data_IF_630784494881
#
_entry.id   IF_630784494881
#
_cell.length_a   1.000
_cell.length_b   1.000
_cell.length_c   1.000
_cell.angle_alpha   90.00
_cell.angle_beta   90.00
_cell.angle_gamma   90.00
#
_symmetry.space_group_name_H-M   'P 1'
#
loop_
_entity.id
_entity.type
_entity.pdbx_description
1 polymer ?
#
# COMPACT_ATOMS: atom_id res chain seq x y z
N UNK A 1 -0.64 -13.16 -9.85
CA UNK A 1 -0.63 -11.10 -9.93
C UNK A 1 0.58 -11.41 -8.44
N UNK A 2 1.54 -10.84 -8.59
CA UNK A 2 2.27 -10.44 -7.18
C UNK A 2 2.44 -9.17 -6.92
N UNK A 3 1.89 -9.38 -5.79
CA UNK A 3 1.52 -7.80 -4.60
C UNK A 3 2.22 -7.30 -4.26
N UNK A 4 3.07 -5.97 -3.89
CA UNK A 4 3.69 -5.93 -2.68
C UNK A 4 2.82 -5.26 -1.84
N UNK A 5 1.84 -4.74 -1.59
CA UNK A 5 1.14 -4.68 -0.65
C UNK A 5 0.70 -6.23 0.39
N UNK A 6 0.63 -5.88 1.33
CA UNK A 6 0.07 -6.92 2.91
C UNK A 6 -1.22 -6.41 2.46
N UNK A 7 -2.23 -7.52 3.03
CA UNK A 7 -3.59 -7.68 3.39
C UNK A 7 -4.22 -6.24 4.05
N UNK A 8 -2.94 -6.19 5.00
CA UNK A 8 -3.08 -4.48 6.20
C UNK A 8 -2.99 -3.93 5.62
N UNK A 9 -2.16 -3.05 4.94
CA UNK A 9 -2.12 -2.21 3.68
C UNK A 9 -2.93 -2.10 2.91
N UNK A 10 -3.64 -3.35 2.63
CA UNK A 10 -4.83 -3.07 1.43
C UNK A 10 -5.79 -2.77 1.91
N UNK A 11 -5.97 -3.04 3.70
CA UNK A 11 -7.48 -2.55 4.44
C UNK A 11 -7.11 -1.58 4.47
N UNK A 12 -6.15 -0.70 5.00
CA UNK A 12 -5.73 0.86 5.33
C UNK A 12 -6.29 1.55 4.15
N UNK A 13 -5.32 1.26 3.16
CA UNK A 13 -5.95 2.23 1.88
C UNK A 13 -7.34 2.01 1.47
N UNK A 14 -7.68 1.01 1.68
CA UNK A 14 -8.95 0.91 1.21
C UNK A 14 -9.54 1.61 2.25
N UNK A 15 -9.78 1.71 3.76
CA UNK A 15 -10.16 2.78 4.73
C UNK A 15 -10.32 3.84 4.22
N UNK A 16 -8.82 4.47 3.94
CA UNK A 16 -8.63 5.96 3.70
C UNK A 16 -9.26 6.65 2.61
N UNK A 17 -9.36 5.55 1.09
CA UNK A 17 -9.72 6.55 0.10
C UNK A 17 -11.41 6.02 0.39
N UNK A 18 -12.41 5.22 1.01
CA UNK A 18 -13.31 5.62 1.25
C UNK A 18 -13.48 6.58 2.39
N UNK A 19 -12.95 6.91 3.30
CA UNK A 19 -13.51 8.31 4.28
C UNK A 19 -12.63 9.69 3.47
N UNK A 20 -11.92 9.09 2.16
CA UNK A 20 -11.93 10.61 1.36
C UNK A 20 -12.22 10.59 0.26
N UNK A 21 -13.10 9.92 -0.15
CA UNK A 21 -14.11 10.02 -1.21
C UNK A 21 -15.80 9.94 -0.83
N UNK A 22 -15.63 9.83 0.62
CA UNK A 22 -17.15 10.50 1.33
C UNK A 22 -17.89 8.43 1.19
N UNK A 23 -17.21 7.87 0.46
CA UNK A 23 -18.02 6.63 -0.04
C UNK A 23 -18.49 5.78 1.05
N UNK A 24 -20.18 5.65 1.34
CA UNK A 24 -20.28 4.62 1.63
C UNK A 24 -20.32 3.22 1.19
N UNK A 25 -20.41 2.22 2.26
CA UNK A 25 -20.05 1.21 1.51
C UNK A 25 -21.08 0.55 0.67
N UNK A 26 -22.28 1.14 0.73
CA UNK A 26 -23.22 0.71 -0.38
C UNK A 26 -23.00 1.74 -2.06
N UNK A 27 -22.59 2.82 -1.91
CA UNK A 27 -22.26 3.53 -2.48
C UNK A 27 -21.01 2.64 -3.28
N UNK A 28 -19.86 2.53 -2.73
CA UNK A 28 -18.98 1.69 -3.55
C UNK A 28 -19.12 0.36 -3.98
N UNK A 29 -20.27 -0.43 -3.06
CA UNK A 29 -20.53 -1.41 -4.08
C UNK A 29 -21.23 -0.96 -5.38
N UNK A 30 -22.04 -0.01 -5.01
CA UNK A 30 -23.27 0.28 -6.87
C UNK A 30 -22.47 0.66 -7.95
N UNK A 31 -21.12 1.59 -7.31
CA UNK A 31 -19.97 1.98 -8.41
C UNK A 31 -19.42 0.98 -8.97
N UNK A 32 -18.49 -0.16 -8.16
CA UNK A 32 -18.50 -1.22 -8.77
C UNK A 32 -19.24 -1.95 -9.45
N UNK A 33 -20.70 -2.54 -9.11
CA UNK A 33 -21.14 -2.98 -10.08
C UNK A 33 -21.44 -2.30 -11.74
N UNK A 34 -21.65 -1.32 -11.25
CA UNK A 34 -21.70 -0.40 -12.28
C UNK A 34 -20.51 -0.19 -13.24
N UNK A 35 -19.15 0.15 -12.88
CA UNK A 35 -17.83 0.11 -13.34
C UNK A 35 -17.40 -1.16 -14.10
N UNK A 36 -17.61 -1.88 -13.41
CA UNK A 36 -17.75 -3.55 -14.21
C UNK A 36 -18.58 -4.78 -14.78
N UNK A 37 -20.02 -3.96 -14.90
CA UNK A 37 -21.12 -4.94 -15.38
C UNK A 37 -20.56 -5.66 -15.96
N UNK A 38 -19.91 -4.88 -17.37
CA UNK A 38 -19.92 -5.75 -18.66
C UNK A 38 -18.67 -7.12 -18.03
N UNK A 39 -18.11 -7.09 -17.35
CA UNK A 39 -17.22 -8.03 -17.21
C UNK A 39 -17.78 -9.19 -15.90
N UNK A 40 -18.74 -8.80 -15.40
CA UNK A 40 -19.66 -9.54 -14.52
C UNK A 40 -20.87 -10.12 -15.69
N UNK A 41 -21.27 -9.65 -16.46
CA UNK A 41 -22.38 -9.93 -17.45
C UNK A 41 -21.63 -11.42 -18.10
N UNK A 42 -20.40 -10.83 -18.27
CA UNK A 42 -19.49 -12.04 -19.25
C UNK A 42 -18.75 -12.96 -17.98
N UNK A 43 -19.67 -12.74 -17.06
CA UNK A 43 -19.51 -13.96 -15.60
C UNK A 43 -17.08 -14.22 -15.35
N UNK A 44 -16.56 -12.83 -15.82
CA UNK A 44 -15.18 -12.87 -15.66
C UNK A 44 -15.08 -12.76 -14.12
N UNK A 45 -15.85 -11.70 -13.26
CA UNK A 45 -15.76 -11.40 -11.89
C UNK A 45 -17.14 -11.45 -11.37
N UNK A 46 -17.29 -11.59 -10.49
CA UNK A 46 -18.38 -11.46 -9.33
C UNK A 46 -18.97 -10.10 -9.09
N UNK A 47 -20.04 -9.69 -8.98
CA UNK A 47 -20.45 -8.89 -8.32
C UNK A 47 -19.92 -8.55 -6.44
N UNK A 48 -19.77 -7.27 -6.27
CA UNK A 48 -19.51 -7.64 -4.65
C UNK A 48 -20.99 -6.84 -3.72
N UNK A 49 -20.64 -6.83 -2.62
CA UNK A 49 -21.72 -6.73 -1.53
C UNK A 49 -21.20 -6.18 -1.00
N UNK A 50 -21.80 -5.38 0.33
CA UNK A 50 -21.32 -4.58 1.24
C UNK A 50 -20.79 -5.17 2.20
N UNK A 51 -20.98 -6.99 2.33
CA UNK A 51 -20.00 -7.31 3.12
C UNK A 51 -19.04 -7.27 2.83
N UNK A 52 -18.51 -7.67 1.45
CA UNK A 52 -16.98 -8.01 0.78
C UNK A 52 -16.59 -6.52 1.19
N UNK A 53 -16.75 -5.57 0.83
CA UNK A 53 -16.20 -4.01 1.09
C UNK A 53 -16.18 -3.81 2.27
N UNK A 54 -16.29 -4.29 3.04
CA UNK A 54 -16.98 -4.46 4.90
C UNK A 54 -15.62 -5.57 5.00
N UNK A 55 -15.48 -6.60 4.80
CA UNK A 55 -14.42 -7.86 5.07
C UNK A 55 -13.03 -7.18 4.46
N UNK A 56 -13.24 -6.54 3.24
CA UNK A 56 -11.89 -5.92 2.85
C UNK A 56 -11.43 -4.67 4.01
N UNK A 57 -12.07 -3.37 3.69
CA UNK A 57 -11.98 -2.72 5.08
C UNK A 57 -11.59 -3.03 6.34
N UNK A 58 -12.00 -4.31 6.85
CA UNK A 58 -11.56 -4.65 7.98
C UNK A 58 -10.65 -5.87 8.35
N UNK A 59 -9.67 -5.99 6.96
CA UNK A 59 -8.81 -7.06 7.24
C UNK A 59 -9.12 -8.36 7.27
N UNK A 60 -10.66 -8.71 7.19
CA UNK A 60 -11.40 -10.44 7.61
C UNK A 60 -11.16 -10.82 6.10
N UNK A 61 -9.92 -10.93 5.35
CA UNK A 61 -9.49 -11.23 4.06
C UNK A 61 -8.41 -12.02 3.96
N UNK A 62 -8.45 -13.68 3.72
CA UNK A 62 -7.44 -14.76 3.89
C UNK A 62 -6.32 -14.26 2.81
N UNK A 63 -6.93 -14.35 1.42
CA UNK A 63 -6.04 -13.88 0.09
C UNK A 63 -6.58 -12.93 -0.99
N UNK A 64 -5.55 -11.81 -1.53
CA UNK A 64 -6.15 -10.93 -2.62
C UNK A 64 -6.44 -11.87 -3.89
N UNK A 65 -7.71 -11.84 -3.37
CA UNK A 65 -8.66 -12.47 -4.83
C UNK A 65 -8.27 -11.20 -6.18
N UNK A 66 -9.05 -11.49 -7.39
CA UNK A 66 -9.38 -10.56 -8.47
C UNK A 66 -10.29 -9.94 -8.06
N UNK A 67 -11.04 -10.09 -7.23
CA UNK A 67 -12.44 -9.53 -6.70
C UNK A 67 -11.94 -7.90 -6.10
N UNK A 68 -10.96 -8.78 -5.01
CA UNK A 68 -9.86 -7.56 -4.19
C UNK A 68 -8.86 -6.54 -4.82
N UNK A 69 -8.22 -7.27 -5.40
CA UNK A 69 -7.30 -6.60 -6.91
C UNK A 69 -8.35 -5.34 -7.82
N UNK A 70 -9.67 -5.57 -8.26
CA UNK A 70 -10.56 -4.80 -8.81
C UNK A 70 -11.00 -3.86 -7.69
N UNK A 71 -11.39 -3.86 -6.66
CA UNK A 71 -11.82 -3.18 -5.64
C UNK A 71 -10.79 -1.92 -5.60
N UNK A 72 -9.56 -2.66 -5.49
CA UNK A 72 -8.13 -1.36 -5.15
C UNK A 72 -8.28 -0.97 -6.86
N UNK A 73 -8.33 -1.36 -7.83
CA UNK A 73 -8.74 -0.57 -9.36
C UNK A 73 -9.50 0.63 -9.21
N UNK A 74 -10.86 0.27 -8.96
CA UNK A 74 -11.96 1.24 -8.40
C UNK A 74 -11.79 2.53 -7.84
N UNK A 75 -10.80 2.27 -6.36
CA UNK A 75 -10.92 3.04 -5.67
C UNK A 75 -9.28 3.55 -5.68
N UNK A 76 -8.52 3.28 -6.72
CA UNK A 76 -6.98 3.95 -7.30
C UNK A 76 -5.93 3.76 -6.47
N UNK A 77 -5.90 2.31 -5.95
CA UNK A 77 -4.98 1.57 -4.90
C UNK A 77 -4.13 0.76 -5.85
N UNK A 78 -3.02 1.64 -5.79
CA UNK A 78 -2.16 0.50 -6.41
C UNK A 78 -1.41 -0.29 -6.18
N UNK A 79 -2.02 -1.59 -6.31
CA UNK A 79 -1.20 -2.79 -5.45
C UNK A 79 0.27 -2.85 -5.55
N UNK A 80 1.14 -2.38 -6.71
CA UNK A 80 2.04 -2.12 -7.09
C UNK A 80 3.19 -1.40 -6.04
N UNK A 81 2.04 -0.10 -5.68
CA UNK A 81 2.67 1.47 -5.47
C UNK A 81 3.22 1.46 -3.47
N UNK A 82 3.07 -0.17 -2.93
CA UNK A 82 3.33 0.28 -1.85
C UNK A 82 4.78 1.02 -1.52
N UNK A 83 5.23 1.35 -2.58
CA UNK A 83 6.83 1.27 -2.09
C UNK A 83 7.55 2.52 -2.74
N UNK A 84 6.34 3.56 -2.81
CA UNK A 84 7.05 5.22 -3.17
C UNK A 84 7.53 5.86 -1.83
N UNK A 85 7.28 5.35 -0.81
CA UNK A 85 8.38 6.38 0.45
C UNK A 85 9.65 4.84 1.03
N UNK A 86 8.80 3.46 0.67
CA UNK A 86 9.92 2.44 0.86
C UNK A 86 10.89 2.16 0.14
N UNK A 87 10.58 1.97 -1.20
CA UNK A 87 11.72 2.20 -2.21
C UNK A 87 12.53 3.46 -2.65
N UNK A 88 11.66 4.90 -2.18
CA UNK A 88 12.18 5.78 -2.06
C UNK A 88 13.96 5.32 -0.84
N UNK A 89 13.16 5.05 0.19
CA UNK A 89 14.30 4.99 1.40
C UNK A 89 15.40 3.92 1.06
N UNK A 90 15.16 2.53 0.09
CA UNK A 90 15.86 1.51 -0.40
C UNK A 90 16.29 2.42 -1.52
N UNK A 91 16.08 3.10 -1.87
CA UNK A 91 17.63 3.48 -3.51
C UNK A 91 17.84 4.62 -3.06
N UNK A 92 17.67 5.56 -1.87
CA UNK A 92 18.41 6.64 -0.76
C UNK A 92 19.60 5.64 -0.30
N UNK A 93 19.31 4.54 0.66
CA UNK A 93 20.43 3.61 1.11
C UNK A 93 21.11 3.22 0.09
N UNK A 94 20.86 2.15 -1.22
CA UNK A 94 21.42 1.85 -2.11
C UNK A 94 22.30 3.34 -2.64
N UNK A 95 22.25 4.56 -3.17
CA UNK A 95 22.86 5.36 -3.32
C UNK A 95 23.81 5.73 -2.47
N UNK A 96 23.61 5.45 -1.07
CA UNK A 96 24.59 5.46 0.20
C UNK A 96 25.42 4.50 0.23
N UNK A 97 25.21 3.70 -0.11
CA UNK A 97 26.37 2.35 -0.44
C UNK A 97 27.17 2.46 -1.79
N UNK A 98 26.37 3.07 -2.68
CA UNK A 98 27.19 2.71 -4.15
C UNK A 98 28.40 4.40 -3.69
N UNK A 99 27.82 5.25 -3.00
CA UNK A 99 28.85 6.77 -2.65
C UNK A 99 29.79 5.76 -2.19
N UNK A 100 29.55 5.23 -0.79
CA UNK A 100 30.70 4.69 -0.07
C UNK A 100 31.82 4.20 -0.69
N UNK A 101 31.25 2.80 -1.80
CA UNK A 101 32.36 1.87 -2.23
C UNK A 101 32.79 2.71 -3.25
N UNK A 102 32.24 3.84 -3.79
CA UNK A 102 33.05 4.44 -5.01
C UNK A 102 34.19 5.89 -4.08
N UNK A 103 33.98 6.21 -3.19
CA UNK A 103 34.56 7.19 -2.31
C UNK A 103 34.52 6.74 -0.60
N UNK A 104 35.72 5.56 -0.77
CA UNK A 104 35.55 5.23 0.86
C UNK A 104 36.05 6.58 1.84
N UNK A 105 36.79 7.40 2.08
CA UNK A 105 36.69 8.56 2.10
C UNK A 105 35.47 9.35 3.16
N UNK A 106 34.14 9.02 3.08
CA UNK A 106 32.86 9.28 3.07
C UNK A 106 32.29 8.60 4.29
N UNK A 107 33.31 7.13 4.43
CA UNK A 107 32.14 6.17 5.10
C UNK A 107 32.12 7.08 6.64
N UNK A 108 32.98 7.59 7.06
CA UNK A 108 33.14 8.00 8.72
C UNK A 108 31.56 8.95 8.67
N UNK A 109 31.72 9.96 7.51
CA UNK A 109 30.85 10.91 7.82
C UNK A 109 29.34 10.41 7.59
N UNK A 110 28.91 9.16 6.73
CA UNK A 110 27.53 8.20 6.01
C UNK A 110 27.53 7.96 7.75
N UNK A 111 28.55 7.16 8.48
CA UNK A 111 28.36 6.39 9.60
C UNK A 111 27.90 7.47 10.61
N UNK A 112 28.97 8.04 10.60
CA UNK A 112 28.38 9.54 11.87
C UNK A 112 26.44 10.07 11.59
N UNK A 113 25.97 10.25 10.59
CA UNK A 113 24.66 10.17 10.43
C UNK A 113 23.74 9.48 10.75
N UNK A 114 24.33 8.08 10.22
CA UNK A 114 23.21 6.94 10.79
C UNK A 114 23.36 7.15 12.51
N UNK A 115 24.63 7.15 12.56
CA UNK A 115 23.83 7.28 14.42
C UNK A 115 23.14 8.46 14.78
N UNK A 116 23.81 9.65 14.44
CA UNK A 116 22.78 10.37 14.87
C UNK A 116 21.05 10.56 14.15
N UNK A 117 21.21 9.50 13.51
CA UNK A 117 19.56 9.11 13.42
C UNK A 117 18.68 8.04 13.99
N UNK A 118 19.83 7.50 14.50
CA UNK A 118 19.32 6.41 15.53
C UNK A 118 19.25 6.83 16.97
N UNK A 119 20.05 7.59 17.44
CA UNK A 119 19.59 8.46 18.83
C UNK A 119 18.76 9.28 18.88
N UNK A 120 17.99 9.95 17.69
CA UNK A 120 17.06 10.34 17.44
C UNK A 120 15.72 9.71 17.74
N UNK A 121 16.01 8.93 16.73
CA UNK A 121 15.03 7.57 17.05
C UNK A 121 14.93 6.87 18.66
N UNK A 122 16.04 6.73 19.21
CA UNK A 122 15.86 5.92 20.53
C UNK A 122 14.97 7.31 21.58
N UNK A 123 15.65 8.52 21.37
CA UNK A 123 14.99 9.72 22.78
C UNK A 123 13.18 9.68 22.02
N UNK A 124 12.78 9.51 20.57
CA UNK A 124 11.32 9.37 20.42
C UNK A 124 10.71 8.34 20.99
N UNK A 125 11.88 6.52 21.29
CA UNK A 125 10.74 5.26 21.87
C UNK A 125 10.77 5.54 24.13
N UNK A 126 11.39 6.82 24.27
CA UNK A 126 11.60 7.07 25.86
C UNK A 126 10.76 8.23 26.17
N UNK A 127 9.86 8.58 25.39
CA UNK A 127 8.64 9.39 25.32
C UNK A 127 7.32 8.62 25.58
#
# INVERSE_FOLDING_TARGET
METTLSKTEISQQVKEKLDQRHLTLRRCCDLFNKRFGEEIAAKRIKPITKDFVQRVKSNRFEVITPRVAKLCELLEINLLEASSQKNQFIQEMMLIEKVVKQRPELELQVKKLLVNIADIALQGIQQ
#
